data_IF_809943886513
#
_entry.id   IF_809943886513
#
_cell.length_a   1.000
_cell.length_b   1.000
_cell.length_c   1.000
_cell.angle_alpha   90.00
_cell.angle_beta   90.00
_cell.angle_gamma   90.00
#
_symmetry.space_group_name_H-M   'P 1'
#
loop_
_entity.id
_entity.type
_entity.pdbx_description
1 polymer ?
#
# COMPACT_ATOMS: atom_id res chain seq x y z
N UNK A 1 -9.36 -3.82 21.71
CA UNK A 1 -10.87 -4.00 21.81
C UNK A 1 -10.93 -4.78 19.89
N UNK A 2 -12.22 -5.29 20.08
CA UNK A 2 -12.24 -5.79 18.88
C UNK A 2 -12.68 -4.77 17.68
N UNK A 3 -11.48 -5.05 16.46
CA UNK A 3 -11.68 -4.75 15.32
C UNK A 3 -13.22 -4.29 14.79
N UNK A 4 -13.57 -2.97 14.69
CA UNK A 4 -15.26 -2.86 13.74
C UNK A 4 -14.88 -3.65 12.51
N UNK A 5 -16.25 -4.26 12.47
CA UNK A 5 -15.96 -5.27 11.35
C UNK A 5 -16.12 -6.78 11.61
N UNK A 6 -15.95 -7.05 12.67
CA UNK A 6 -15.74 -8.42 12.69
C UNK A 6 -17.33 -9.30 13.67
N UNK A 7 -18.12 -8.94 12.74
CA UNK A 7 -19.54 -8.80 12.69
C UNK A 7 -20.07 -9.88 12.65
N UNK A 8 -18.76 -11.05 12.02
CA UNK A 8 -19.01 -11.99 11.29
C UNK A 8 -19.96 -13.66 12.05
N UNK A 9 -20.22 -14.00 12.23
CA UNK A 9 -21.13 -15.67 13.43
C UNK A 9 -19.87 -16.24 13.61
N UNK A 10 -18.92 -16.24 13.06
CA UNK A 10 -17.39 -16.97 13.42
C UNK A 10 -16.96 -16.11 14.52
N UNK A 11 -17.07 -15.01 14.77
CA UNK A 11 -16.36 -14.88 15.65
C UNK A 11 -17.31 -14.29 17.32
N UNK A 12 -18.72 -14.60 17.46
CA UNK A 12 -19.29 -14.27 17.93
C UNK A 12 -19.31 -15.71 19.45
N UNK A 13 -18.51 -16.64 19.20
CA UNK A 13 -18.25 -17.40 20.30
C UNK A 13 -17.06 -17.34 21.33
N UNK A 14 -16.34 -15.92 20.49
CA UNK A 14 -15.42 -15.34 21.79
C UNK A 14 -15.74 -14.18 21.79
N UNK A 15 -17.33 -13.67 21.63
CA UNK A 15 -17.69 -12.30 21.85
C UNK A 15 -17.61 -11.03 21.50
N UNK A 16 -16.43 -11.57 20.28
CA UNK A 16 -16.08 -10.72 19.46
C UNK A 16 -15.02 -9.90 20.65
N UNK A 17 -14.14 -10.75 21.47
CA UNK A 17 -13.18 -10.30 21.91
C UNK A 17 -11.73 -10.91 21.84
N UNK A 18 -11.18 -10.68 20.97
CA UNK A 18 -9.46 -11.13 20.68
C UNK A 18 -8.69 -11.45 21.74
N UNK A 19 -8.90 -11.26 23.10
CA UNK A 19 -8.18 -11.65 23.96
C UNK A 19 -8.79 -12.97 24.54
N UNK A 20 -9.76 -13.41 24.54
CA UNK A 20 -10.56 -14.62 25.02
C UNK A 20 -10.50 -15.57 23.22
N UNK A 21 -10.44 -14.61 22.33
CA UNK A 21 -10.09 -15.71 21.35
C UNK A 21 -8.97 -16.15 21.84
N UNK A 22 -8.07 -15.65 22.00
CA UNK A 22 -6.30 -16.26 22.06
C UNK A 22 -6.23 -16.96 23.00
N UNK A 23 -7.12 -16.88 24.29
CA UNK A 23 -7.23 -17.95 25.42
C UNK A 23 -7.54 -18.98 24.92
N UNK A 24 -8.73 -19.26 24.42
CA UNK A 24 -9.36 -20.13 23.79
C UNK A 24 -8.73 -20.86 22.92
N UNK A 25 -7.64 -20.19 22.11
CA UNK A 25 -6.95 -20.93 21.41
C UNK A 25 -5.64 -21.70 21.80
N UNK A 26 -5.28 -21.03 23.05
CA UNK A 26 -4.11 -21.48 23.84
C UNK A 26 -4.71 -22.78 24.38
N UNK A 27 -6.06 -22.67 25.19
CA UNK A 27 -6.42 -24.18 26.22
C UNK A 27 -7.00 -24.98 24.60
N UNK A 28 -7.28 -25.00 23.78
CA UNK A 28 -7.62 -26.00 22.50
C UNK A 28 -6.19 -26.70 22.29
N UNK A 29 -5.30 -25.58 22.12
CA UNK A 29 -3.62 -26.52 21.67
C UNK A 29 -2.77 -27.07 22.75
N UNK A 30 -3.11 -26.33 23.58
CA UNK A 30 -2.43 -27.42 25.04
C UNK A 30 -3.27 -29.26 25.40
N UNK A 31 -4.77 -28.72 25.27
CA UNK A 31 -5.81 -29.70 25.68
C UNK A 31 -5.04 -30.78 24.37
N UNK A 32 -5.08 -30.31 22.87
CA UNK A 32 -4.60 -31.64 21.40
C UNK A 32 -3.67 -31.74 21.95
N UNK A 33 -2.35 -31.38 22.22
CA UNK A 33 -0.57 -31.79 22.47
C UNK A 33 -1.03 -32.59 23.71
N UNK A 34 -1.54 -32.17 24.57
CA UNK A 34 -1.88 -33.76 25.89
C UNK A 34 -2.34 -35.14 25.69
N UNK A 35 -3.07 -34.41 24.79
CA UNK A 35 -3.79 -36.08 23.92
C UNK A 35 -2.75 -36.76 22.83
N UNK A 36 -2.24 -35.94 21.91
CA UNK A 36 -1.07 -36.50 20.75
C UNK A 36 0.10 -36.63 21.06
N UNK A 37 0.87 -37.11 22.17
CA UNK A 37 2.36 -36.97 22.49
C UNK A 37 2.92 -37.23 21.39
N UNK A 38 2.84 -37.50 20.37
CA UNK A 38 3.53 -37.95 18.99
C UNK A 38 3.74 -36.58 18.52
N UNK A 39 2.81 -35.32 18.77
CA UNK A 39 3.57 -33.83 18.41
C UNK A 39 4.68 -33.61 19.13
N UNK A 40 5.71 -33.31 18.11
CA UNK A 40 7.33 -33.08 18.60
C UNK A 40 7.19 -32.03 18.91
N UNK A 41 6.44 -31.11 17.71
CA UNK A 41 6.83 -29.41 17.53
C UNK A 41 5.63 -28.98 17.74
N UNK A 42 5.28 -27.49 17.90
CA UNK A 42 4.08 -26.46 18.30
C UNK A 42 4.99 -25.25 17.65
N UNK A 43 4.03 -25.00 16.53
CA UNK A 43 4.35 -23.25 15.94
C UNK A 43 3.31 -22.61 16.58
N UNK A 44 3.63 -22.12 17.87
CA UNK A 44 2.62 -21.07 18.70
C UNK A 44 2.55 -20.02 18.24
N UNK A 45 2.27 -19.77 16.81
CA UNK A 45 2.53 -18.02 16.11
C UNK A 45 1.69 -17.27 16.71
N UNK A 46 0.67 -17.98 17.31
CA UNK A 46 -0.50 -17.01 17.67
C UNK A 46 0.26 -16.17 19.16
N UNK A 47 1.16 -16.85 19.95
CA UNK A 47 1.69 -15.80 21.35
C UNK A 47 2.56 -14.55 20.69
N UNK A 48 3.35 -14.81 19.27
CA UNK A 48 4.30 -13.79 18.71
C UNK A 48 3.48 -13.02 18.31
N UNK A 49 2.17 -13.17 17.67
CA UNK A 49 1.45 -12.11 17.08
C UNK A 49 0.86 -11.67 18.52
N UNK A 50 0.50 -12.12 19.69
CA UNK A 50 -0.06 -11.52 20.77
C UNK A 50 1.13 -10.10 20.99
N UNK A 51 2.55 -10.91 21.14
CA UNK A 51 3.57 -10.44 21.83
C UNK A 51 3.68 -8.73 21.24
N UNK A 52 3.83 -9.13 19.86
CA UNK A 52 3.78 -8.04 18.50
C UNK A 52 2.70 -6.83 19.15
N UNK A 53 1.54 -7.21 19.39
CA UNK A 53 0.20 -6.39 19.23
C UNK A 53 0.05 -5.84 21.00
N UNK A 54 1.62 -6.03 21.47
CA UNK A 54 1.55 -5.11 23.08
C UNK A 54 2.12 -3.89 22.57
N UNK A 55 3.49 -4.39 21.34
CA UNK A 55 4.17 -2.94 20.90
C UNK A 55 3.64 -1.57 20.74
N UNK A 56 4.16 -0.59 20.08
CA UNK A 56 3.26 0.28 19.30
C UNK A 56 2.83 -0.09 18.08
N UNK A 57 2.96 -1.65 17.10
CA UNK A 57 2.22 -1.86 16.33
C UNK A 57 0.23 -1.95 16.62
N UNK A 58 0.65 -2.50 18.04
CA UNK A 58 -0.91 -2.54 18.26
C UNK A 58 -1.67 -3.65 17.27
N UNK A 59 -2.89 -3.10 17.10
CA UNK A 59 -3.72 -4.20 16.20
C UNK A 59 -3.23 -4.19 14.90
N UNK A 60 -2.36 -3.68 14.44
CA UNK A 60 -2.28 -3.36 12.93
C UNK A 60 -1.31 -4.71 12.13
N UNK A 61 -1.30 -5.77 13.11
CA UNK A 61 -0.93 -7.01 12.57
C UNK A 61 -1.96 -8.04 11.59
N UNK A 62 -2.78 -7.57 11.08
CA UNK A 62 -3.87 -8.28 10.54
C UNK A 62 -3.92 -7.12 9.25
N UNK A 63 -4.00 -7.76 7.98
CA UNK A 63 -4.65 -6.93 6.86
C UNK A 63 -6.01 -6.45 6.48
N UNK A 64 -6.66 -7.49 7.35
CA UNK A 64 -8.17 -7.78 6.89
C UNK A 64 -9.17 -8.12 8.71
N UNK A 65 -8.24 -8.08 9.64
CA UNK A 65 -8.62 -8.75 10.67
C UNK A 65 -8.84 -10.43 10.86
N UNK A 66 -8.32 -10.77 9.67
CA UNK A 66 -8.56 -12.13 9.71
C UNK A 66 -7.01 -12.71 9.35
N UNK A 67 -7.06 -11.93 7.91
CA UNK A 67 -4.70 -12.46 7.53
C UNK A 67 -3.82 -11.91 8.44
N UNK A 68 -2.97 -12.36 8.34
CA UNK A 68 -1.62 -11.55 8.45
C UNK A 68 -1.31 -10.56 7.75
N UNK A 69 -0.81 -9.29 7.65
CA UNK A 69 0.05 -8.45 7.04
C UNK A 69 1.06 -9.03 6.43
N UNK A 70 1.45 -8.37 5.34
CA UNK A 70 2.32 -8.59 4.50
C UNK A 70 4.21 -8.40 4.96
N UNK A 71 3.55 -7.25 5.69
CA UNK A 71 4.92 -7.04 6.11
C UNK A 71 4.91 -7.39 7.98
N UNK A 72 4.68 -6.77 9.13
CA UNK A 72 4.77 -7.30 10.31
C UNK A 72 3.82 -8.78 10.74
N UNK A 73 3.35 -9.06 10.30
CA UNK A 73 2.23 -10.03 11.08
C UNK A 73 3.30 -11.57 10.32
N UNK A 74 2.94 -11.23 8.82
CA UNK A 74 4.16 -12.36 8.44
C UNK A 74 5.36 -12.93 8.65
N UNK A 75 6.00 -11.74 9.08
CA UNK A 75 7.38 -11.53 9.50
C UNK A 75 7.85 -12.03 10.70
N UNK A 76 7.03 -11.71 11.86
CA UNK A 76 7.30 -12.26 13.17
C UNK A 76 6.59 -13.15 13.26
N UNK A 77 5.39 -14.07 12.55
CA UNK A 77 5.47 -15.44 12.08
C UNK A 77 6.44 -16.35 11.42
N UNK A 78 7.30 -15.61 10.96
CA UNK A 78 8.18 -16.47 9.95
C UNK A 78 9.38 -16.11 11.09
N UNK A 79 9.50 -15.10 11.52
CA UNK A 79 11.00 -15.07 12.75
C UNK A 79 10.14 -16.50 13.62
N UNK A 80 9.07 -16.47 14.55
CA UNK A 80 8.85 -18.03 15.15
C UNK A 80 9.61 -19.27 14.56
N UNK A 81 8.96 -19.68 13.22
CA UNK A 81 9.02 -20.65 12.80
C UNK A 81 10.90 -20.64 12.54
N UNK A 82 11.19 -19.88 12.20
CA UNK A 82 12.52 -19.87 12.08
C UNK A 82 13.49 -20.13 13.33
N UNK A 83 13.26 -19.70 14.39
CA UNK A 83 13.38 -20.08 15.72
C UNK A 83 13.18 -21.47 16.63
N UNK A 84 12.03 -21.77 15.84
CA UNK A 84 11.43 -23.32 16.58
C UNK A 84 12.04 -24.57 15.49
N UNK A 85 12.27 -23.69 14.01
CA UNK A 85 13.13 -24.72 13.44
C UNK A 85 14.37 -25.06 14.05
N UNK A 86 14.82 -24.21 13.29
CA UNK A 86 16.70 -23.67 13.68
C UNK A 86 17.15 -24.04 14.82
N UNK A 87 16.86 -23.86 16.11
CA UNK A 87 16.74 -24.15 17.49
C UNK A 87 17.23 -23.37 17.88
N UNK A 88 17.61 -21.48 17.50
CA UNK A 88 18.56 -20.52 17.19
C UNK A 88 18.02 -19.21 17.72
N UNK A 89 18.32 -18.56 17.97
CA UNK A 89 17.36 -17.14 18.72
C UNK A 89 17.73 -16.33 17.08
N UNK A 90 16.26 -15.92 16.90
CA UNK A 90 16.03 -15.25 15.49
C UNK A 90 16.32 -13.65 15.43
N UNK A 91 16.65 -13.06 17.03
CA UNK A 91 16.42 -11.24 17.59
C UNK A 91 18.11 -11.54 16.59
N UNK A 92 18.34 -10.45 15.99
CA UNK A 92 19.63 -9.97 15.58
C UNK A 92 19.70 -10.42 14.42
N UNK A 93 18.81 -11.40 13.85
CA UNK A 93 18.94 -11.83 12.13
C UNK A 93 18.94 -10.79 11.28
N UNK A 94 20.33 -10.49 10.60
CA UNK A 94 20.35 -9.31 9.36
C UNK A 94 18.98 -9.30 8.25
N UNK A 95 18.14 -10.54 8.27
CA UNK A 95 17.34 -11.01 7.28
C UNK A 95 16.09 -10.32 7.85
N UNK A 96 15.59 -9.11 6.70
CA UNK A 96 14.46 -8.49 6.57
C UNK A 96 13.84 -8.50 5.56
N UNK A 97 12.37 -8.03 5.15
CA UNK A 97 11.38 -7.86 4.02
C UNK A 97 11.78 -5.76 4.11
N UNK A 98 12.30 -5.65 2.34
CA UNK A 98 12.79 -4.21 2.61
C UNK A 98 11.27 -3.35 2.89
N UNK A 99 10.28 -3.94 3.08
CA UNK A 99 9.42 -3.29 3.37
C UNK A 99 9.26 -2.90 5.39
N UNK A 100 10.18 -3.81 6.15
CA UNK A 100 10.29 -3.49 7.17
C UNK A 100 11.83 -2.75 7.51
N UNK A 101 11.28 -1.84 8.68
CA UNK A 101 13.00 -1.12 9.40
C UNK A 101 13.71 -2.12 10.21
N UNK A 102 14.63 -1.81 10.42
CA UNK A 102 15.75 -2.58 11.30
C UNK A 102 15.05 -2.66 12.63
N UNK A 103 14.33 -1.33 13.04
CA UNK A 103 13.58 -1.52 14.58
C UNK A 103 12.63 -2.12 14.71
N UNK A 104 11.54 -1.91 13.00
CA UNK A 104 10.55 -2.58 13.04
C UNK A 104 10.75 -4.77 13.25
N UNK A 105 11.53 -4.51 12.22
CA UNK A 105 12.22 -6.11 12.81
C UNK A 105 13.13 -6.77 13.70
N UNK A 106 13.41 -6.19 14.31
CA UNK A 106 13.98 -6.42 16.29
C UNK A 106 12.50 -6.44 16.85
N UNK A 107 11.73 -5.79 16.73
CA UNK A 107 10.51 -5.76 17.61
C UNK A 107 9.81 -7.11 17.51
N UNK A 108 9.79 -7.69 16.09
CA UNK A 108 9.15 -8.88 15.80
C UNK A 108 9.87 -9.70 16.00
N UNK A 109 11.25 -9.69 15.49
CA UNK A 109 12.05 -10.66 16.63
C UNK A 109 11.97 -10.90 17.66
N UNK A 110 12.20 -9.93 18.33
CA UNK A 110 11.61 -10.37 20.18
C UNK A 110 10.47 -10.48 20.43
N UNK A 111 9.09 -10.43 19.41
CA UNK A 111 8.06 -10.59 19.49
C UNK A 111 8.01 -12.43 19.74
N UNK A 112 8.42 -12.92 18.59
CA UNK A 112 9.48 -14.32 18.16
C UNK A 112 10.01 -15.25 19.08
N UNK A 113 10.76 -14.78 19.89
CA UNK A 113 11.49 -15.28 20.71
C UNK A 113 11.04 -15.18 22.05
N UNK A 114 10.83 -14.16 22.30
CA UNK A 114 9.82 -14.49 23.83
C UNK A 114 9.00 -15.60 23.84
N UNK A 115 7.71 -15.31 22.43
CA UNK A 115 7.05 -16.47 22.33
C UNK A 115 7.60 -18.10 21.99
N UNK A 116 8.29 -18.12 21.90
CA UNK A 116 9.49 -19.31 22.27
C UNK A 116 10.32 -19.66 23.16
N UNK A 117 10.17 -18.92 24.16
CA UNK A 117 11.49 -18.97 25.55
C UNK A 117 9.71 -18.93 26.43
N UNK A 118 8.75 -18.19 26.19
CA UNK A 118 7.32 -18.20 27.34
C UNK A 118 6.16 -18.53 26.24
N UNK A 119 6.20 -20.02 25.83
CA UNK A 119 4.62 -20.71 25.12
C UNK A 119 3.32 -20.28 25.67
N UNK A 120 2.39 -19.64 25.40
CA UNK A 120 1.16 -19.53 25.93
C UNK A 120 0.77 -18.57 27.15
N UNK A 121 2.11 -17.18 26.79
CA UNK A 121 2.26 -16.39 27.48
C UNK A 121 1.98 -15.12 26.67
N UNK A 122 1.66 -14.35 26.94
CA UNK A 122 1.55 -12.76 26.10
C UNK A 122 2.80 -12.07 27.18
N UNK A 123 4.06 -11.42 26.37
CA UNK A 123 4.63 -10.88 26.76
C UNK A 123 4.69 -9.37 25.90
N UNK A 124 4.84 -8.34 27.47
CA UNK A 124 4.46 -7.20 27.11
C UNK A 124 5.85 -6.62 26.55
N UNK A 125 5.83 -6.16 25.50
CA UNK A 125 6.85 -5.00 24.35
C UNK A 125 5.92 -3.81 24.37
N UNK A 126 5.47 -3.26 25.41
CA UNK A 126 5.09 -1.67 25.45
C UNK A 126 6.54 -0.73 25.19
N UNK A 127 7.61 -1.38 25.79
CA UNK A 127 8.66 -0.58 25.74
C UNK A 127 9.29 -0.12 24.84
N UNK A 128 9.27 -0.75 23.81
CA UNK A 128 9.83 -0.54 22.23
C UNK A 128 9.01 0.91 22.30
N UNK A 129 9.87 1.74 22.24
CA UNK A 129 9.31 2.89 21.54
C UNK A 129 9.47 3.00 19.90
N UNK A 130 8.09 3.88 19.70
CA UNK A 130 8.19 4.18 17.76
C UNK A 130 9.29 4.85 17.60
N UNK A 131 10.27 4.35 16.71
CA UNK A 131 11.33 5.84 15.75
C UNK A 131 10.40 6.88 15.30
N UNK A 132 11.00 7.65 16.34
CA UNK A 132 10.42 9.29 15.30
C UNK A 132 11.05 9.29 14.17
N UNK A 133 9.56 9.83 13.12
CA UNK A 133 10.13 9.78 12.13
C UNK A 133 9.80 8.04 10.87
N UNK A 134 9.58 7.67 11.20
CA UNK A 134 9.46 6.03 10.66
C UNK A 134 7.72 5.84 10.20
N UNK A 135 7.07 6.56 10.61
CA UNK A 135 5.24 6.54 10.68
C UNK A 135 4.57 7.71 10.77
N UNK A 136 4.77 8.82 10.23
CA UNK A 136 4.52 10.38 10.28
C UNK A 136 4.00 10.75 11.33
N UNK A 137 4.20 10.29 12.49
CA UNK A 137 4.45 11.04 13.64
C UNK A 137 5.46 12.21 13.62
N UNK A 138 6.29 12.71 12.55
CA UNK A 138 6.53 13.37 12.53
C UNK A 138 6.04 14.80 12.58
N UNK A 139 6.12 16.01 13.46
CA UNK A 139 5.07 17.39 12.94
C UNK A 139 5.21 17.51 11.64
N UNK A 140 3.74 17.85 11.21
CA UNK A 140 4.01 17.69 9.80
C UNK A 140 2.50 18.88 9.81
N UNK A 141 1.94 18.89 8.57
CA UNK A 141 0.99 19.86 7.72
C UNK A 141 0.51 19.34 6.81
N UNK A 142 -0.55 18.64 7.04
CA UNK A 142 -1.48 17.86 5.52
C UNK A 142 -1.64 18.76 4.17
N UNK A 143 -0.62 18.78 3.50
CA UNK A 143 -1.18 19.92 2.12
C UNK A 143 -2.18 19.17 1.38
N UNK A 144 -2.87 17.79 1.15
CA UNK A 144 -3.97 17.13 0.30
C UNK A 144 -4.26 15.79 0.44
N UNK A 145 -5.01 15.39 1.29
CA UNK A 145 -5.98 14.69 1.75
C UNK A 145 -6.85 13.96 0.87
N UNK A 146 -6.91 12.84 0.15
CA UNK A 146 -8.00 12.22 -0.20
C UNK A 146 -8.85 10.82 0.44
N UNK A 147 -10.26 10.96 0.18
CA UNK A 147 -10.77 9.89 0.80
C UNK A 147 -11.37 9.04 -0.22
N UNK A 148 -11.83 7.70 -0.60
CA UNK A 148 -12.62 7.29 -1.48
C UNK A 148 -13.47 5.89 -0.82
N UNK A 149 -14.96 6.62 -0.80
CA UNK A 149 -15.86 5.55 0.09
C UNK A 149 -16.88 5.46 -0.51
N UNK A 150 -17.09 4.39 -0.85
CA UNK A 150 -18.90 3.88 -1.56
C UNK A 150 -19.64 4.31 -1.45
N UNK A 151 -20.15 5.34 0.18
CA UNK A 151 -20.92 6.04 0.74
C UNK A 151 -20.90 7.32 0.43
N UNK A 152 -19.80 7.39 0.02
CA UNK A 152 -19.97 9.13 -0.98
C UNK A 152 -20.16 9.31 -1.67
N UNK A 153 -21.12 9.52 -1.77
CA UNK A 153 -21.90 10.37 -3.56
C UNK A 153 -21.36 11.16 -3.93
N UNK A 154 -21.27 11.68 -5.15
CA UNK A 154 -21.17 13.16 -5.95
C UNK A 154 -21.98 14.23 -4.83
N UNK A 155 -23.14 14.23 -4.49
CA UNK A 155 -23.05 15.36 -3.43
C UNK A 155 -22.69 15.60 -1.90
N UNK A 156 -21.65 14.73 -1.94
CA UNK A 156 -20.79 14.52 -0.40
C UNK A 156 -19.53 14.77 -0.57
N UNK A 157 -19.02 15.33 -1.98
CA UNK A 157 -17.88 15.83 -1.96
C UNK A 157 -16.88 14.49 -2.16
N UNK A 158 -17.40 13.19 -2.31
CA UNK A 158 -16.93 12.30 -2.97
C UNK A 158 -16.64 12.36 -4.40
N UNK A 159 -15.39 11.94 -5.02
CA UNK A 159 -15.12 11.95 -6.53
C UNK A 159 -15.57 12.79 -7.38
N UNK A 160 -16.26 14.33 -7.09
CA UNK A 160 -17.22 14.59 -7.73
C UNK A 160 -17.02 15.45 -9.22
N UNK A 161 -15.42 15.73 -9.53
CA UNK A 161 -14.82 16.34 -10.35
C UNK A 161 -14.76 15.40 -11.63
N UNK A 162 -14.85 14.79 -11.79
CA UNK A 162 -14.87 14.23 -13.40
C UNK A 162 -15.05 15.08 -14.57
N UNK A 163 -14.32 15.52 -15.08
CA UNK A 163 -14.96 16.52 -16.65
C UNK A 163 -14.60 15.31 -17.19
N UNK A 164 -16.31 15.18 -18.23
CA UNK A 164 -16.67 14.22 -19.02
C UNK A 164 -16.70 13.19 -18.34
N UNK A 165 -16.94 12.47 -17.86
CA UNK A 165 -18.22 11.22 -17.32
C UNK A 165 -19.72 11.33 -17.71
N UNK A 166 -19.52 10.01 -18.45
CA UNK A 166 -21.02 9.69 -18.72
C UNK A 166 -22.22 9.42 -17.82
N UNK A 167 -23.60 9.28 -18.02
CA UNK A 167 -24.33 8.65 -16.76
C UNK A 167 -24.20 7.89 -16.07
N UNK A 168 -23.59 7.10 -16.27
CA UNK A 168 -22.82 5.46 -15.45
C UNK A 168 -21.65 6.15 -14.83
N UNK A 169 -20.89 7.68 -14.64
CA UNK A 169 -19.72 8.09 -13.79
C UNK A 169 -18.48 7.27 -14.87
N UNK A 170 -18.36 6.75 -15.81
CA UNK A 170 -17.17 6.33 -16.22
C UNK A 170 -17.02 7.37 -17.24
N UNK A 171 -15.80 7.68 -17.43
CA UNK A 171 -14.76 8.39 -18.31
C UNK A 171 -14.59 7.60 -19.36
N UNK A 172 -14.52 7.84 -20.68
CA UNK A 172 -14.16 7.10 -21.90
C UNK A 172 -13.10 7.64 -22.69
N UNK A 173 -12.22 7.44 -23.29
CA UNK A 173 -11.14 7.75 -23.96
C UNK A 173 -11.51 8.25 -25.48
N UNK A 174 -11.08 9.58 -25.46
CA UNK A 174 -10.76 9.46 -27.16
C UNK A 174 -9.70 9.54 -27.83
N UNK A 175 -8.76 8.68 -27.24
CA UNK A 175 -7.08 8.44 -27.68
C UNK A 175 -6.47 10.03 -27.93
N UNK A 176 -6.94 11.07 -27.19
CA UNK A 176 -6.20 12.09 -27.30
C UNK A 176 -5.52 12.03 -26.04
N UNK A 177 -4.16 13.07 -26.37
CA UNK A 177 -3.53 13.19 -25.14
C UNK A 177 -3.98 14.36 -23.93
N UNK A 178 -3.68 14.19 -22.78
CA UNK A 178 -3.71 15.19 -21.56
C UNK A 178 -4.33 14.58 -20.73
N UNK A 179 -4.61 15.45 -19.30
CA UNK A 179 -5.19 15.15 -18.09
C UNK A 179 -6.83 14.88 -18.68
N UNK A 180 -7.17 13.82 -18.31
CA UNK A 180 -8.45 13.26 -18.22
C UNK A 180 -9.81 12.89 -17.33
N UNK A 181 -9.30 13.90 -16.16
CA UNK A 181 -9.90 13.87 -14.83
C UNK A 181 -9.30 13.84 -13.85
N UNK A 182 -9.80 14.44 -12.51
CA UNK A 182 -9.14 14.95 -11.71
C UNK A 182 -10.11 14.48 -10.37
N UNK A 183 -9.61 14.09 -9.14
CA UNK A 183 -9.94 14.18 -7.88
C UNK A 183 -9.72 15.15 -6.84
N UNK A 184 -10.45 16.35 -6.66
CA UNK A 184 -9.94 17.22 -5.23
C UNK A 184 -9.54 16.46 -4.33
N UNK A 185 -8.81 17.43 -3.38
CA UNK A 185 -8.86 16.29 -1.97
C UNK A 185 -10.40 17.24 -1.14
N UNK A 186 -10.66 16.00 -0.75
CA UNK A 186 -11.94 15.85 0.06
C UNK A 186 -11.88 15.65 1.74
N UNK A 187 -10.67 15.27 2.33
CA UNK A 187 -10.86 15.55 3.36
C UNK A 187 -9.66 16.60 4.01
N UNK A 188 -8.70 17.11 3.92
CA UNK A 188 -7.69 17.72 4.35
C UNK A 188 -7.32 18.65 2.89
N UNK A 189 -6.84 20.03 3.21
CA UNK A 189 -5.96 20.67 2.27
C UNK A 189 -6.34 20.74 0.73
N UNK A 190 -5.46 21.25 -0.46
CA UNK A 190 -6.14 21.35 -1.60
C UNK A 190 -4.97 20.41 -2.48
N UNK A 191 -5.65 19.72 -3.09
CA UNK A 191 -4.74 19.42 -4.23
C UNK A 191 -6.21 18.52 -5.12
N UNK A 192 -5.02 17.87 -6.12
CA UNK A 192 -5.76 16.89 -7.30
C UNK A 192 -4.74 16.03 -7.60
N UNK A 193 -5.93 14.42 -7.55
CA UNK A 193 -5.35 13.27 -8.09
C UNK A 193 -6.15 13.18 -9.57
N UNK A 194 -4.69 13.20 -10.57
CA UNK A 194 -5.44 13.28 -12.07
C UNK A 194 -5.00 11.79 -12.43
N UNK A 195 -5.08 11.58 -13.79
CA UNK A 195 -4.41 10.47 -14.60
C UNK A 195 -4.35 11.28 -16.10
N UNK A 196 -3.48 10.82 -16.46
CA UNK A 196 -2.90 11.99 -17.76
C UNK A 196 -2.60 10.60 -18.64
N UNK A 197 -2.92 11.00 -19.45
CA UNK A 197 -2.57 10.05 -20.90
C UNK A 197 -2.41 10.35 -22.25
N UNK A 198 -1.12 9.88 -23.02
CA UNK A 198 -0.53 9.84 -23.56
C UNK A 198 -1.47 9.86 -25.24
N UNK A 199 -0.50 10.28 -26.12
CA UNK A 199 -1.47 9.54 -27.74
C UNK A 199 -1.14 8.37 -27.88
N UNK A 200 -2.68 8.45 -27.92
CA UNK A 200 -2.97 7.05 -28.62
C UNK A 200 -3.63 6.52 -29.67
N UNK A 201 -3.54 7.59 -30.61
CA UNK A 201 -4.32 7.64 -31.74
C UNK A 201 -3.35 6.78 -32.92
N UNK A 202 -1.94 5.91 -33.00
CA UNK A 202 -1.94 4.65 -33.33
C UNK A 202 -2.30 3.53 -33.44
N UNK A 203 -3.25 3.54 -31.95
CA UNK A 203 -3.76 2.54 -31.24
C UNK A 203 -4.75 1.34 -32.62
N UNK A 204 -4.72 0.02 -32.25
CA UNK A 204 -5.62 -0.76 -32.96
C UNK A 204 -6.25 -0.32 -32.77
N UNK A 205 -7.89 0.06 -33.52
CA UNK A 205 -9.18 0.42 -33.67
C UNK A 205 -9.75 -0.33 -32.22
N UNK A 206 -9.62 -1.75 -32.33
CA UNK A 206 -9.83 -2.70 -31.28
C UNK A 206 -9.42 -2.25 -29.75
N UNK A 207 -8.40 -1.33 -29.86
CA UNK A 207 -7.75 -1.21 -28.62
C UNK A 207 -8.21 0.22 -28.27
N UNK A 208 -8.92 0.96 -29.25
CA UNK A 208 -9.54 2.45 -29.06
C UNK A 208 -11.25 2.22 -27.87
N UNK A 209 -11.04 3.10 -27.07
CA UNK A 209 -12.44 2.99 -26.09
C UNK A 209 -12.01 1.74 -24.80
N UNK A 210 -10.78 1.00 -24.82
CA UNK A 210 -10.42 0.51 -23.89
C UNK A 210 -10.16 0.97 -22.32
N UNK A 211 -9.09 1.97 -22.40
CA UNK A 211 -9.17 3.11 -21.18
C UNK A 211 -10.50 3.58 -20.69
N UNK A 212 -10.59 3.18 -19.60
CA UNK A 212 -11.35 3.95 -19.13
C UNK A 212 -11.42 4.36 -17.62
N UNK A 213 -11.15 5.30 -17.45
CA UNK A 213 -11.34 5.92 -15.92
C UNK A 213 -12.60 5.79 -15.25
N UNK A 214 -12.95 5.11 -14.29
CA UNK A 214 -13.67 4.44 -13.20
C UNK A 214 -13.74 4.91 -12.23
N UNK A 215 -15.07 5.07 -11.25
CA UNK A 215 -15.47 5.10 -9.67
C UNK A 215 -15.50 4.23 -9.29
N UNK A 216 -15.78 2.69 -10.10
CA UNK A 216 -16.40 2.10 -9.30
C UNK A 216 -15.77 1.07 -8.77
N UNK A 217 -15.99 -0.35 -7.79
CA UNK A 217 -15.77 -0.81 -6.96
C UNK A 217 -15.36 -0.23 -5.83
N UNK A 218 -15.61 0.90 -5.08
CA UNK A 218 -16.20 1.26 -3.69
C UNK A 218 -15.31 2.79 -3.66
N UNK A 219 -15.21 3.12 -4.71
CA UNK A 219 -15.13 4.75 -5.25
C UNK A 219 -13.93 5.18 -5.39
N UNK A 220 -12.93 4.25 -5.43
CA UNK A 220 -11.74 3.97 -5.40
C UNK A 220 -11.46 4.98 -7.40
N UNK A 221 -10.22 5.70 -7.52
CA UNK A 221 -10.22 5.88 -8.69
C UNK A 221 -9.41 4.65 -9.47
N UNK A 222 -10.29 4.06 -10.98
CA UNK A 222 -9.74 2.88 -11.20
C UNK A 222 -9.32 3.36 -12.71
N UNK A 223 -8.16 3.12 -13.21
CA UNK A 223 -7.90 3.12 -14.85
C UNK A 223 -7.36 1.94 -15.14
N UNK A 224 -8.62 1.65 -16.15
CA UNK A 224 -8.12 0.49 -17.06
C UNK A 224 -7.57 0.66 -18.38
N UNK A 225 -6.69 -0.26 -18.87
CA UNK A 225 -5.54 -0.02 -19.19
C UNK A 225 -4.77 0.99 -20.14
N UNK A 226 -3.80 1.09 -18.90
CA UNK A 226 -2.28 1.61 -18.60
C UNK A 226 -1.66 1.53 -19.58
N UNK A 227 -0.80 2.45 -20.34
CA UNK A 227 0.27 2.40 -21.68
C UNK A 227 1.24 2.83 -20.87
N UNK A 228 2.47 2.63 -21.79
CA UNK A 228 3.83 3.71 -21.62
C UNK A 228 3.52 4.80 -21.80
N UNK A 229 4.04 5.72 -20.82
CA UNK A 229 4.13 6.86 -20.77
C UNK A 229 2.65 7.79 -20.01
N UNK A 230 1.82 7.03 -20.03
CA UNK A 230 1.02 7.11 -18.97
C UNK A 230 0.83 7.46 -17.53
N UNK A 231 0.32 8.44 -16.53
CA UNK A 231 0.69 8.21 -15.39
C UNK A 231 -0.55 9.12 -14.27
N UNK A 232 -0.40 8.52 -13.25
CA UNK A 232 -1.06 9.31 -12.16
C UNK A 232 -0.35 10.42 -11.76
N UNK A 233 -1.01 11.47 -11.35
CA UNK A 233 -0.54 12.50 -10.94
C UNK A 233 -1.01 12.81 -9.70
N UNK A 234 -0.56 13.49 -8.70
CA UNK A 234 -0.73 13.80 -7.42
C UNK A 234 -0.31 15.51 -7.36
N UNK A 235 -0.76 16.74 -7.31
CA UNK A 235 -0.31 18.07 -7.00
C UNK A 235 -0.99 18.39 -5.88
N UNK A 236 -0.43 18.98 -5.20
CA UNK A 236 -1.08 20.21 -4.01
C UNK A 236 -1.54 21.41 -5.28
N UNK A 237 -2.98 22.15 -4.52
CA UNK A 237 -3.28 23.68 -5.52
C UNK A 237 -3.40 24.52 -4.59
N UNK A 238 -3.17 24.74 -3.23
CA UNK A 238 -3.42 25.60 -2.33
C UNK A 238 -2.51 26.74 -2.26
N UNK A 239 -1.82 26.63 -3.50
CA UNK A 239 -0.77 28.47 -3.72
C UNK A 239 0.28 28.28 -2.47
N UNK A 240 0.82 27.12 -2.70
CA UNK A 240 2.08 26.62 -1.39
C UNK A 240 3.57 27.26 -1.94
N UNK A 241 4.44 27.81 -1.43
CA UNK A 241 5.64 28.54 -1.98
C UNK A 241 6.50 27.34 -0.98
N UNK A 242 7.37 25.88 -1.65
CA UNK A 242 8.17 25.48 -0.76
C UNK A 242 9.68 25.97 -1.41
N UNK A 243 10.35 26.33 -0.16
CA UNK A 243 11.80 26.73 0.10
C UNK A 243 12.64 25.48 -0.52
N UNK A 244 13.85 25.75 -0.79
CA UNK A 244 15.35 24.93 -1.27
C UNK A 244 14.96 24.18 0.51
N UNK A 245 15.20 22.77 0.51
CA UNK A 245 15.97 22.12 1.75
C UNK A 245 14.02 21.70 2.72
N UNK A 246 13.02 22.21 1.86
CA UNK A 246 12.12 21.60 2.25
C UNK A 246 11.73 20.10 2.22
N UNK A 247 11.43 19.48 3.24
CA UNK A 247 10.67 17.80 3.38
C UNK A 247 9.55 17.46 3.14
N UNK A 248 9.15 17.04 2.18
CA UNK A 248 7.68 16.76 1.36
C UNK A 248 7.50 15.34 1.57
N UNK A 249 5.95 14.42 1.77
CA UNK A 249 6.04 13.15 1.79
C UNK A 249 4.50 13.30 1.49
N UNK A 250 4.61 11.74 0.62
CA UNK A 250 3.42 11.32 0.30
C UNK A 250 3.45 9.81 0.29
N UNK A 251 2.40 9.60 0.68
CA UNK A 251 1.39 8.37 1.26
C UNK A 251 0.67 7.83 0.40
N UNK A 252 0.46 6.56 -0.27
CA UNK A 252 -0.81 6.22 -1.09
C UNK A 252 -0.95 4.94 -0.94
N UNK A 253 -1.83 4.00 -1.26
CA UNK A 253 -2.01 2.74 -1.58
C UNK A 253 -1.95 2.28 -3.10
N UNK A 254 -1.56 1.63 -4.04
CA UNK A 254 -1.46 1.45 -5.20
C UNK A 254 -1.88 -0.52 -5.59
N UNK A 255 -2.87 -0.57 -6.30
CA UNK A 255 -3.17 -1.80 -6.70
C UNK A 255 -3.71 -2.04 -8.08
N UNK A 256 -1.98 -2.86 -8.68
CA UNK A 256 -2.37 -3.21 -10.24
C UNK A 256 -3.38 -4.07 -10.59
N UNK A 257 -3.81 -4.65 -9.56
CA UNK A 257 -4.90 -6.24 -10.07
C UNK A 257 -3.67 -7.16 -10.33
N UNK A 258 -4.30 -8.47 -11.44
CA UNK A 258 -4.02 -9.66 -11.86
C UNK A 258 -3.35 -9.31 -12.95
N UNK A 259 -3.85 -8.27 -13.80
CA UNK A 259 -3.19 -7.58 -15.03
C UNK A 259 -2.96 -5.90 -15.66
N UNK A 260 -2.77 -5.83 -14.42
CA UNK A 260 -1.99 -4.20 -14.63
C UNK A 260 -0.57 -4.36 -14.75
N UNK A 261 -0.71 -2.63 -15.52
CA UNK A 261 0.98 -3.03 -15.19
C UNK A 261 2.12 -3.40 -14.61
N UNK A 262 3.38 -3.81 -14.66
CA UNK A 262 4.71 -4.47 -13.90
C UNK A 262 5.61 -3.13 -13.87
N UNK A 263 5.50 -2.62 -14.44
CA UNK A 263 7.28 -1.44 -14.50
C UNK A 263 6.62 -0.09 -14.32
N UNK A 264 6.80 0.40 -13.34
CA UNK A 264 6.33 2.04 -13.32
C UNK A 264 7.78 2.74 -12.71
N UNK A 265 7.84 4.19 -13.01
CA UNK A 265 8.53 5.13 -12.56
C UNK A 265 8.03 5.81 -11.52
N UNK A 266 8.81 6.41 -10.57
CA UNK A 266 7.65 7.47 -9.55
C UNK A 266 8.71 8.31 -9.72
N UNK A 267 8.27 9.59 -10.09
CA UNK A 267 8.76 11.00 -9.91
C UNK A 267 8.33 12.03 -8.82
N UNK A 268 9.14 12.79 -8.94
CA UNK A 268 8.72 13.95 -8.07
C UNK A 268 9.35 15.50 -8.70
N UNK A 269 8.62 16.51 -8.75
CA UNK A 269 8.93 17.73 -9.23
C UNK A 269 9.77 18.53 -7.79
N UNK A 270 10.94 19.25 -8.72
CA UNK A 270 11.83 19.61 -7.80
C UNK A 270 12.01 21.01 -8.90
N UNK A 271 12.09 22.39 -8.38
CA UNK A 271 12.04 23.42 -9.31
C UNK A 271 10.93 23.16 -10.31
N UNK A 272 11.64 23.56 -11.69
CA UNK A 272 10.55 23.43 -12.82
C UNK A 272 10.90 21.81 -13.35
N UNK A 273 11.93 20.96 -12.76
CA UNK A 273 12.36 19.37 -13.97
C UNK A 273 11.82 18.43 -12.57
N UNK A 274 11.37 17.26 -13.08
CA UNK A 274 11.13 16.21 -12.68
C UNK A 274 11.97 15.09 -12.11
N UNK A 275 12.24 14.70 -10.95
CA UNK A 275 13.48 14.01 -10.70
C UNK A 275 12.86 12.33 -10.28
N UNK A 276 13.35 11.11 -10.63
CA UNK A 276 13.13 10.37 -10.23
C UNK A 276 13.37 9.70 -8.24
N UNK A 277 12.20 9.37 -7.77
CA UNK A 277 12.35 9.48 -6.19
C UNK A 277 14.13 9.04 -5.70
N UNK A 278 14.60 9.37 -4.57
CA UNK A 278 16.18 9.26 -4.56
C UNK A 278 16.05 8.08 -3.57
N UNK A 279 15.04 7.65 -2.79
CA UNK A 279 15.11 5.97 -2.18
C UNK A 279 14.65 4.99 -2.71
N UNK A 280 14.19 5.07 -4.21
CA UNK A 280 14.01 4.07 -5.29
C UNK A 280 15.07 3.92 -6.38
N UNK A 281 15.47 2.72 -6.50
CA UNK A 281 16.76 2.25 -6.96
C UNK A 281 16.23 2.23 -8.82
N UNK A 282 16.99 2.84 -9.57
CA UNK A 282 16.52 2.89 -11.09
C UNK A 282 16.89 2.20 -11.62
N UNK A 283 16.52 1.29 -12.21
CA UNK A 283 16.56 -0.22 -12.88
C UNK A 283 16.55 0.55 -14.34
N UNK A 284 17.32 -0.47 -15.11
CA UNK A 284 17.00 -0.38 -16.58
C UNK A 284 17.21 -2.05 -17.21
N UNK A 285 16.16 -2.38 -17.60
CA UNK A 285 16.55 -3.89 -18.04
C UNK A 285 15.65 -3.74 -19.58
N UNK A 286 16.03 -4.68 -20.28
CA UNK A 286 15.66 -5.25 -21.71
C UNK A 286 14.05 -6.49 -21.12
N UNK A 287 13.18 -6.04 -22.10
CA UNK A 287 11.89 -6.93 -21.08
C UNK A 287 11.86 -8.35 -22.38
N UNK A 288 11.97 -9.53 -21.77
CA UNK A 288 12.64 -10.97 -22.79
C UNK A 288 11.43 -10.83 -23.42
N UNK A 289 9.42 -10.81 -23.34
CA UNK A 289 8.77 -10.82 -24.82
C UNK A 289 8.47 -9.66 -25.31
N UNK A 290 8.85 -8.55 -24.76
CA UNK A 290 8.26 -7.30 -25.95
C UNK A 290 10.14 -6.95 -26.38
N UNK A 291 10.92 -7.31 -26.02
CA UNK A 291 12.02 -6.37 -26.51
C UNK A 291 12.07 -5.18 -26.48
N UNK A 292 11.46 -4.68 -25.63
CA UNK A 292 11.69 -3.02 -25.23
C UNK A 292 12.76 -2.86 -24.07
N UNK A 293 13.30 -2.10 -23.58
CA UNK A 293 14.11 -1.55 -22.63
C UNK A 293 13.41 -0.57 -22.02
N UNK A 294 13.44 -0.86 -20.62
CA UNK A 294 12.71 0.15 -19.30
C UNK A 294 13.03 0.47 -18.57
N UNK A 295 13.08 1.75 -17.96
CA UNK A 295 13.70 2.42 -17.09
C UNK A 295 12.69 2.60 -15.65
N UNK A 296 13.05 2.09 -14.71
CA UNK A 296 11.79 1.83 -13.52
C UNK A 296 12.66 2.19 -12.24
N UNK A 297 11.76 2.16 -11.23
CA UNK A 297 11.95 2.26 -9.64
C UNK A 297 10.77 1.35 -9.47
N UNK A 298 9.94 1.13 -9.71
CA UNK A 298 8.71 0.26 -9.03
C UNK A 298 8.17 -0.73 -9.85
N UNK A 299 8.58 -2.08 -9.72
CA UNK A 299 8.31 -3.35 -10.36
C UNK A 299 6.66 -3.82 -9.49
N UNK A 300 5.05 -3.85 -9.61
CA UNK A 300 4.85 -4.52 -9.01
C UNK A 300 4.45 -6.17 -9.05
N UNK A 301 3.66 -6.77 -7.79
CA UNK A 301 2.98 -7.71 -8.03
C UNK A 301 1.87 -7.84 -8.05
N UNK A 302 0.68 -8.44 -8.42
CA UNK A 302 -0.70 -8.25 -7.97
C UNK A 302 -1.19 -8.25 -6.71
N UNK A 303 -0.26 -7.75 -6.00
CA UNK A 303 -0.56 -7.55 -4.61
C UNK A 303 -0.61 -5.77 -4.76
N UNK A 304 -1.51 -5.79 -3.71
CA UNK A 304 -1.73 -4.08 -3.07
C UNK A 304 -0.74 -4.07 -2.36
N UNK A 305 -0.05 -2.38 -2.66
CA UNK A 305 1.50 -2.53 -2.01
C UNK A 305 0.61 -0.77 -1.75
N UNK A 306 1.46 -0.36 -0.26
CA UNK A 306 1.86 0.96 0.24
C UNK A 306 2.52 1.60 -0.87
N UNK A 307 2.83 2.87 -1.17
CA UNK A 307 4.19 3.31 -1.33
C UNK A 307 3.93 4.64 -0.68
N UNK A 308 4.67 4.97 -0.31
CA UNK A 308 5.54 6.03 0.96
C UNK A 308 7.00 6.66 1.00
N UNK A 309 7.40 7.69 0.10
CA UNK A 309 8.47 8.54 0.82
C UNK A 309 8.55 9.82 1.03
N UNK A 310 9.99 10.15 1.58
CA UNK A 310 9.35 11.47 1.56
C UNK A 310 10.93 12.24 0.72
N UNK A 311 10.94 13.40 -0.11
CA UNK A 311 11.88 13.95 -0.71
C UNK A 311 12.26 15.41 0.04
N UNK A 312 13.57 15.55 0.06
CA UNK A 312 14.19 17.07 -0.04
C UNK A 312 14.17 17.91 -0.82
N UNK A 313 13.54 19.09 -1.24
CA UNK A 313 13.43 20.04 -2.59
C UNK A 313 15.04 20.64 -2.46
N UNK A 314 15.95 20.33 -3.67
CA UNK A 314 16.79 21.06 -4.08
C UNK A 314 16.53 22.30 -4.52
N UNK A 315 15.80 22.46 -4.93
CA UNK A 315 15.22 23.97 -5.43
C UNK A 315 13.79 24.33 -4.98
N UNK A 316 13.15 25.35 -4.93
CA UNK A 316 12.20 26.28 -4.25
C UNK A 316 11.33 25.45 -5.83
N UNK A 317 9.78 25.35 -5.16
CA UNK A 317 8.30 24.92 -6.08
C UNK A 317 7.41 25.67 -5.44
N UNK A 318 6.39 26.39 -6.07
CA UNK A 318 5.14 26.46 -5.64
C UNK A 318 3.96 25.07 -5.39
N UNK A 319 3.90 24.33 -5.90
CA UNK A 319 3.80 23.21 -5.86
C UNK A 319 4.47 21.81 -5.48
N UNK A 320 3.44 20.92 -4.81
CA UNK A 320 4.69 19.64 -4.86
C UNK A 320 3.50 18.40 -5.69
N UNK A 321 4.35 17.96 -6.76
CA UNK A 321 3.88 17.06 -7.70
C UNK A 321 4.60 15.94 -7.68
N UNK A 322 4.20 14.89 -7.26
CA UNK A 322 4.29 13.63 -7.71
C UNK A 322 3.50 12.75 -8.58
N UNK A 323 4.58 11.98 -10.03
CA UNK A 323 4.00 11.85 -11.02
C UNK A 323 3.93 9.83 -10.65
N UNK A 324 3.46 9.20 -10.89
CA UNK A 324 3.21 7.53 -10.92
C UNK A 324 3.82 6.86 -12.98
N UNK A 325 4.60 6.82 -13.11
CA UNK A 325 4.57 6.84 -14.90
C UNK A 325 4.44 5.39 -15.20
N UNK A 326 3.20 4.68 -16.24
CA UNK A 326 3.58 3.35 -16.93
C UNK A 326 5.08 3.34 -17.80
N UNK A 327 5.79 2.39 -17.28
CA UNK A 327 6.45 2.06 -18.47
C UNK A 327 6.50 1.24 -19.24
N UNK A 328 5.58 0.45 -19.46
CA UNK A 328 5.08 -0.65 -20.65
C UNK A 328 4.08 -1.23 -20.29
N UNK A 329 3.29 -1.79 -21.38
CA UNK A 329 2.13 -2.81 -21.55
C UNK A 329 2.44 -4.02 -20.60
N UNK A 330 3.70 -4.27 -20.36
CA UNK A 330 3.89 -5.26 -19.99
C UNK A 330 3.31 -5.50 -18.52
N UNK A 331 2.69 -7.31 -18.50
CA UNK A 331 1.99 -7.47 -16.97
C UNK A 331 2.40 -7.51 -16.04
N UNK A 332 2.14 -7.70 -14.50
CA UNK A 332 3.02 -8.24 -13.43
C UNK A 332 2.08 -9.85 -13.23
N UNK A 333 1.40 -9.97 -14.65
CA UNK A 333 1.53 -11.73 -14.64
C UNK A 333 2.41 -12.49 -15.79
N UNK A 334 3.43 -11.33 -16.36
CA UNK A 334 4.88 -11.86 -17.41
C UNK A 334 4.12 -12.16 -18.46
N UNK A 335 2.49 -11.32 -18.65
CA UNK A 335 1.93 -11.13 -20.08
C UNK A 335 2.27 -9.88 -20.58
N UNK A 336 2.68 -10.24 -22.10
CA UNK A 336 2.98 -9.23 -23.14
C UNK A 336 1.52 -9.12 -24.06
N UNK A 337 1.29 -8.22 -23.96
CA UNK A 337 -0.46 -8.35 -25.68
C UNK A 337 -0.04 -7.20 -27.04
N UNK A 338 1.19 -6.47 -26.26
CA UNK A 338 1.73 -5.33 -27.30
C UNK A 338 0.87 -4.25 -27.13
N UNK A 339 -0.50 -4.30 -26.84
CA UNK A 339 -1.47 -3.18 -26.01
C UNK A 339 -1.91 -3.63 -24.47
N UNK A 340 -2.69 -2.95 -24.05
CA UNK A 340 -3.18 -2.68 -22.63
C UNK A 340 -4.71 -3.78 -23.00
N UNK A 341 -4.97 -4.77 -22.57
CA UNK A 341 -6.20 -5.38 -21.85
C UNK A 341 -7.06 -4.79 -20.91
N UNK A 342 -8.14 -4.32 -22.12
CA UNK A 342 -9.60 -3.55 -21.10
C UNK A 342 -9.32 -4.46 -19.33
N UNK A 343 -8.73 -5.27 -19.26
CA UNK A 343 -8.65 -6.36 -17.60
C UNK A 343 -7.17 -5.28 -17.03
N UNK A 344 -6.38 -4.82 -17.86
CA UNK A 344 -5.40 -4.17 -17.17
C UNK A 344 -6.17 -3.08 -16.58
N UNK A 345 -5.74 -3.09 -14.96
CA UNK A 345 -6.14 -1.98 -14.08
C UNK A 345 -5.24 -1.63 -13.51
N UNK A 346 -5.22 -0.44 -13.22
CA UNK A 346 -4.18 0.38 -12.08
C UNK A 346 -5.35 1.41 -11.14
N UNK A 347 -5.46 0.94 -9.97
CA UNK A 347 -6.16 1.45 -8.76
C UNK A 347 -5.06 2.39 -8.04
N UNK A 348 -5.55 3.66 -7.56
CA UNK A 348 -5.04 4.38 -6.36
C UNK A 348 -5.64 4.32 -5.21
N UNK A 349 -5.72 4.66 -4.27
CA UNK A 349 -6.10 4.44 -2.99
C UNK A 349 -6.59 3.06 -2.33
N UNK A 350 -6.19 2.75 -0.93
CA UNK A 350 -6.77 1.56 -0.21
C UNK A 350 -8.44 1.31 -0.37
N UNK A 351 -8.52 0.41 0.16
CA UNK A 351 -10.34 -0.45 0.56
C UNK A 351 -10.65 0.74 1.65
N UNK A 352 -12.23 1.13 0.81
CA UNK A 352 -12.55 2.24 2.16
C UNK A 352 -13.36 1.31 2.87
N UNK A 353 -13.36 -0.16 2.90
CA UNK A 353 -14.17 -1.25 3.76
C UNK A 353 -12.67 -1.05 5.10
N UNK A 354 -11.63 -0.48 4.91
CA UNK A 354 -10.34 -1.23 5.29
C UNK A 354 -9.43 -0.13 5.98
N UNK A 355 -9.38 0.58 7.29
CA UNK A 355 -9.47 1.63 7.97
C UNK A 355 -7.73 1.85 7.96
N UNK A 356 -6.98 0.18 8.21
CA UNK A 356 -5.59 0.29 7.92
C UNK A 356 -5.20 0.71 6.79
N UNK A 357 -5.83 1.12 5.50
CA UNK A 357 -4.75 1.27 4.26
C UNK A 357 -4.77 2.82 4.01
N UNK A 358 -3.75 3.27 4.15
CA UNK A 358 -3.15 4.80 4.06
C UNK A 358 -4.02 5.32 2.41
N UNK A 359 -4.52 6.45 3.13
CA UNK A 359 -5.36 6.66 1.86
C UNK A 359 -4.21 7.81 1.27
N UNK A 360 -4.43 7.91 0.31
CA UNK A 360 -3.96 9.61 -0.63
C UNK A 360 -3.14 10.50 0.18
N UNK A 361 -2.39 10.46 0.50
CA UNK A 361 -1.50 12.02 1.71
C UNK A 361 -0.45 12.51 1.58
N UNK A 362 -0.49 14.28 1.07
CA UNK A 362 0.58 14.98 1.05
C UNK A 362 1.31 15.29 1.93
N UNK A 363 2.02 15.52 2.64
CA UNK A 363 2.35 16.55 3.81
C UNK A 363 3.96 16.97 3.57
N UNK A 364 3.63 18.50 4.51
CA UNK A 364 4.80 19.27 4.76
C UNK A 364 5.08 18.92 6.10
N UNK A 365 6.33 18.15 6.09
CA UNK A 365 7.27 17.91 7.39
C UNK A 365 8.27 19.15 7.83
N UNK A 366 7.83 19.18 9.48
CA UNK A 366 8.43 20.40 9.97
C UNK A 366 9.84 20.15 10.57
#
# INVERSE_FOLDING_TARGET
AAKEGYTGVKFSYYGYDQAKMYEMICGATKEVVAAHPEIGLVMNSMDAIQNVRTSYFGDNVTRDGWHLNYAIGRYTAGCLWFEKIMGRSVVGNAYRPSAISETDALVCQTAAHEACEHPYVVTDLSYFEKPAGEDGDEPHTVLAKWYFSRERTVADGGCETWTGQDELGVYRYDNEPGERGYFEANEEGAGRLSYVQVDKTEWPEDAAGLSTLDVSNGGQPVMSGPMAGDYWQFATTGGHEFAEGTRLRIVYTYNPGNYGAKYWRIEYKDGDVFKPVPSFELKTETLPLSGETVTYNQAFDASQRVIEFTVVLDNPTSEFVVRQICCSAYQVNDKWLGHPNIKCVSRIAGDPNNENKPLPQMDLLL
#
